data_IF_684394087965
#
_entry.id   IF_684394087965
#
_cell.length_a   1.000
_cell.length_b   1.000
_cell.length_c   1.000
_cell.angle_alpha   90.00
_cell.angle_beta   90.00
_cell.angle_gamma   90.00
#
_symmetry.space_group_name_H-M   'P 1'
#
loop_
_entity.id
_entity.type
_entity.pdbx_description
1 polymer ?
#
# COMPACT_ATOMS: atom_id res chain seq x y z
N UNK A 1 5.74 29.88 18.44
CA UNK A 1 4.83 30.21 17.97
C UNK A 1 3.60 30.59 18.11
N UNK A 2 2.92 31.21 18.57
CA UNK A 2 1.63 32.18 19.83
C UNK A 2 0.81 30.86 20.15
N UNK A 3 0.89 30.68 21.43
CA UNK A 3 -0.35 30.05 22.49
C UNK A 3 -1.63 30.77 21.57
N UNK A 4 -2.25 29.98 21.09
CA UNK A 4 -3.69 29.81 20.84
C UNK A 4 -4.51 29.75 22.20
N UNK A 5 -4.82 30.66 22.39
CA UNK A 5 -6.03 30.05 23.60
C UNK A 5 -7.18 29.31 23.19
N UNK A 6 -6.94 27.78 23.99
CA UNK A 6 -7.79 27.06 23.68
C UNK A 6 -9.29 27.24 23.56
N UNK A 7 -10.19 27.72 22.79
CA UNK A 7 -11.73 28.65 22.81
C UNK A 7 -12.36 27.36 22.79
N UNK A 8 -13.40 27.58 24.09
CA UNK A 8 -13.97 26.47 24.07
C UNK A 8 -15.45 27.01 23.58
N UNK A 9 -16.27 25.91 22.85
CA UNK A 9 -17.57 26.62 21.91
C UNK A 9 -18.26 26.64 23.33
N UNK A 10 -18.43 26.56 24.39
CA UNK A 10 -19.36 26.68 25.48
C UNK A 10 -18.59 28.77 25.88
N UNK A 11 -17.93 28.47 25.62
CA UNK A 11 -16.98 30.42 26.03
C UNK A 11 -17.44 31.00 24.46
N UNK A 12 -17.93 30.61 23.91
CA UNK A 12 -17.94 31.39 22.19
C UNK A 12 -19.81 32.39 22.30
N UNK A 13 -19.71 33.24 21.71
CA UNK A 13 -21.00 33.60 21.91
C UNK A 13 -21.95 33.25 20.52
N UNK A 14 -21.17 33.06 19.19
CA UNK A 14 -21.55 31.91 18.49
C UNK A 14 -22.18 30.71 18.77
N UNK A 15 -22.23 30.29 19.97
CA UNK A 15 -22.26 28.64 20.24
C UNK A 15 -23.62 28.84 21.31
N UNK A 16 -23.72 30.10 22.24
CA UNK A 16 -24.89 30.24 23.12
C UNK A 16 -26.12 29.57 22.56
N UNK A 17 -26.87 29.30 21.61
CA UNK A 17 -28.55 28.76 20.85
C UNK A 17 -28.16 27.25 20.78
N UNK A 18 -26.81 26.92 20.69
CA UNK A 18 -26.49 25.32 21.35
C UNK A 18 -26.66 24.45 22.65
N UNK A 19 -27.53 23.60 22.86
CA UNK A 19 -27.58 23.04 24.35
C UNK A 19 -26.00 21.75 23.62
N UNK A 20 -25.00 21.73 24.36
CA UNK A 20 -24.41 21.12 23.95
C UNK A 20 -24.82 19.04 24.63
N UNK A 21 -24.63 18.28 24.16
CA UNK A 21 -24.86 17.19 24.42
C UNK A 21 -24.08 15.67 24.94
N UNK A 22 -23.61 16.14 26.68
CA UNK A 22 -22.75 15.20 26.87
C UNK A 22 -23.12 13.48 26.73
N UNK A 23 -22.14 13.14 27.41
CA UNK A 23 -22.05 11.40 27.35
C UNK A 23 -22.78 10.75 28.52
N UNK A 24 -24.00 10.13 28.04
CA UNK A 24 -24.92 9.40 29.31
C UNK A 24 -24.52 8.60 29.92
N UNK A 25 -25.01 8.02 30.97
CA UNK A 25 -24.61 7.05 31.98
C UNK A 25 -23.87 5.82 31.57
N UNK A 26 -25.01 5.70 30.40
CA UNK A 26 -24.56 4.06 29.65
C UNK A 26 -23.21 4.26 29.03
N UNK A 27 -23.30 5.23 28.35
CA UNK A 27 -21.62 5.61 27.36
C UNK A 27 -20.78 5.67 28.20
N UNK A 28 -20.68 5.73 29.99
CA UNK A 28 -20.22 6.25 30.43
C UNK A 28 -19.45 4.91 31.26
N UNK A 29 -20.46 4.27 31.38
CA UNK A 29 -20.22 2.67 32.31
C UNK A 29 -19.61 2.22 32.32
N UNK A 30 -18.60 1.69 30.74
CA UNK A 30 -17.32 0.88 30.56
C UNK A 30 -16.48 1.44 29.76
N UNK A 31 -15.00 1.27 29.68
CA UNK A 31 -14.25 1.84 29.30
C UNK A 31 -14.05 3.58 28.81
N UNK A 32 -14.46 3.93 29.85
CA UNK A 32 -14.51 5.08 29.60
C UNK A 32 -13.33 5.67 29.75
N UNK A 33 -12.70 7.02 28.77
CA UNK A 33 -11.85 7.36 28.76
C UNK A 33 -11.61 8.65 29.21
N UNK A 34 -11.05 8.87 30.17
CA UNK A 34 -10.13 10.60 30.72
C UNK A 34 -9.63 11.11 29.54
N UNK A 35 -10.58 11.96 29.19
CA UNK A 35 -10.58 13.11 27.93
C UNK A 35 -10.14 14.51 28.63
N UNK A 36 -9.63 15.72 27.78
CA UNK A 36 -9.60 16.90 28.18
C UNK A 36 -10.58 17.37 28.14
N UNK A 37 -11.01 18.30 29.13
CA UNK A 37 -12.14 19.62 29.05
C UNK A 37 -12.43 20.02 27.58
N UNK A 38 -11.70 20.64 27.05
CA UNK A 38 -11.50 20.64 25.18
C UNK A 38 -11.63 19.42 24.61
N UNK A 39 -11.43 18.55 24.49
CA UNK A 39 -12.18 17.32 24.10
C UNK A 39 -13.79 16.85 24.22
N UNK A 40 -14.13 17.14 25.67
CA UNK A 40 -15.00 16.88 25.90
C UNK A 40 -15.90 18.14 25.04
N UNK A 41 -16.08 19.10 25.24
CA UNK A 41 -16.40 20.06 24.78
C UNK A 41 -16.59 20.11 23.38
N UNK A 42 -15.56 20.19 22.56
CA UNK A 42 -16.04 20.00 21.22
C UNK A 42 -17.11 18.56 20.80
N UNK A 43 -16.67 17.76 21.13
CA UNK A 43 -17.77 16.54 20.80
C UNK A 43 -18.34 16.42 21.76
N UNK A 44 -19.06 17.34 22.25
CA UNK A 44 -20.69 17.31 22.77
C UNK A 44 -21.34 18.16 21.71
N UNK A 45 -20.40 19.34 21.57
CA UNK A 45 -21.32 20.36 20.15
C UNK A 45 -21.18 19.47 19.09
N UNK A 46 -20.12 18.86 18.76
CA UNK A 46 -20.25 17.99 17.47
C UNK A 46 -21.79 16.99 17.75
N UNK A 47 -22.17 16.44 18.53
CA UNK A 47 -23.30 15.67 19.19
C UNK A 47 -24.43 16.51 19.11
N UNK A 48 -24.82 17.56 19.08
CA UNK A 48 -25.65 18.59 18.95
C UNK A 48 -25.87 18.88 17.64
N UNK A 49 -24.98 19.26 16.96
CA UNK A 49 -25.37 20.10 15.87
C UNK A 49 -25.82 18.63 15.09
N UNK A 50 -25.48 17.55 15.04
CA UNK A 50 -25.57 16.22 14.38
C UNK A 50 -26.87 16.06 14.48
N UNK A 51 -27.47 15.99 15.61
CA UNK A 51 -28.46 15.46 16.32
C UNK A 51 -29.73 16.63 15.57
N UNK A 52 -29.62 18.04 15.53
CA UNK A 52 -30.05 19.11 15.05
C UNK A 52 -30.17 18.57 13.41
N UNK A 53 -29.03 18.03 12.60
CA UNK A 53 -28.92 18.01 11.33
C UNK A 53 -28.49 19.45 11.17
N UNK A 54 -27.59 20.22 11.75
CA UNK A 54 -27.07 21.57 11.44
C UNK A 54 -26.46 21.84 10.40
N UNK A 55 -26.81 22.92 9.21
CA UNK A 55 -26.04 22.96 7.92
C UNK A 55 -25.46 23.76 7.99
N UNK A 56 -24.24 24.48 8.69
CA UNK A 56 -24.10 25.83 8.51
C UNK A 56 -22.38 26.33 8.97
N UNK A 57 -22.11 26.93 8.31
CA UNK A 57 -20.16 27.29 8.84
C UNK A 57 -19.74 27.30 9.75
N UNK A 58 -20.32 27.32 11.02
CA UNK A 58 -20.33 26.97 12.48
C UNK A 58 -19.81 25.68 12.74
N UNK A 59 -20.83 25.28 12.30
CA UNK A 59 -21.01 23.42 12.11
C UNK A 59 -19.44 22.77 11.15
N UNK A 60 -19.45 23.31 10.16
CA UNK A 60 -18.05 23.01 9.36
C UNK A 60 -16.66 23.33 10.13
N UNK A 61 -16.55 24.18 10.53
CA UNK A 61 -15.92 24.97 11.94
C UNK A 61 -15.59 24.00 12.35
N UNK A 62 -16.22 23.59 13.58
CA UNK A 62 -15.68 22.60 14.21
C UNK A 62 -15.81 21.61 14.00
N UNK A 63 -15.65 21.11 12.79
CA UNK A 63 -15.22 19.61 12.25
C UNK A 63 -13.82 20.10 11.97
N UNK A 64 -13.17 21.03 12.10
CA UNK A 64 -11.95 21.19 12.08
C UNK A 64 -11.11 20.92 13.64
N UNK A 65 -11.63 21.61 14.01
CA UNK A 65 -11.44 21.23 15.57
C UNK A 65 -11.24 19.92 16.33
N UNK A 66 -12.57 19.18 16.22
CA UNK A 66 -12.60 17.86 16.41
C UNK A 66 -11.64 16.69 15.29
N UNK A 67 -11.30 17.02 14.21
CA UNK A 67 -10.87 16.34 13.02
C UNK A 67 -8.81 16.49 13.80
N UNK A 68 -8.76 17.90 14.23
CA UNK A 68 -7.23 17.47 15.19
C UNK A 68 -7.52 16.96 16.62
N UNK A 69 -8.67 16.95 17.31
CA UNK A 69 -8.85 16.22 18.77
C UNK A 69 -9.01 14.46 18.10
N UNK A 70 -9.65 14.33 17.26
CA UNK A 70 -9.25 13.27 16.94
C UNK A 70 -10.27 12.27 15.52
N UNK A 71 -8.99 12.31 14.59
CA UNK A 71 -9.03 12.70 12.95
C UNK A 71 -9.83 11.05 12.74
N UNK A 72 -9.68 9.93 13.94
CA UNK A 72 -10.19 8.60 13.35
C UNK A 72 -11.90 8.32 13.67
N UNK A 73 -12.21 9.70 13.99
CA UNK A 73 -13.74 9.54 14.36
C UNK A 73 -14.55 9.78 12.32
N UNK A 74 -15.05 8.37 12.24
CA UNK A 74 -15.75 8.05 10.97
C UNK A 74 -16.52 9.21 11.12
N UNK A 75 -17.67 8.92 12.03
CA UNK A 75 -19.37 9.81 12.00
C UNK A 75 -18.80 11.16 11.72
N UNK A 76 -17.56 12.13 12.27
CA UNK A 76 -17.03 13.48 12.11
C UNK A 76 -17.47 13.55 10.76
N UNK A 77 -16.09 12.71 9.91
CA UNK A 77 -15.51 12.79 8.17
C UNK A 77 -16.96 12.50 7.69
N UNK A 78 -18.05 11.66 7.49
CA UNK A 78 -19.18 11.77 7.08
C UNK A 78 -20.10 12.60 7.01
N UNK A 79 -20.18 13.62 8.70
CA UNK A 79 -21.10 14.94 8.94
C UNK A 79 -19.94 15.92 7.88
N UNK A 80 -19.01 15.93 8.13
CA UNK A 80 -17.99 16.79 6.98
C UNK A 80 -18.33 16.72 5.98
N UNK A 81 -18.67 15.83 5.15
CA UNK A 81 -18.80 15.70 4.07
C UNK A 81 -20.28 16.14 3.48
N UNK A 82 -21.39 15.98 4.09
CA UNK A 82 -22.09 16.17 4.05
C UNK A 82 -22.78 17.92 4.15
N UNK A 83 -21.25 18.41 5.17
CA UNK A 83 -21.82 19.86 5.24
C UNK A 83 -20.67 20.34 3.68
N UNK A 84 -19.57 19.90 3.67
CA UNK A 84 -19.10 20.05 2.09
C UNK A 84 -20.04 20.43 1.08
N UNK A 85 -20.93 19.22 1.16
CA UNK A 85 -22.09 19.56 0.06
C UNK A 85 -22.77 20.57 0.06
N UNK A 86 -23.86 20.54 1.38
CA UNK A 86 -24.62 21.56 2.36
C UNK A 86 -24.49 22.78 1.44
N UNK A 87 -23.05 23.53 1.98
CA UNK A 87 -22.54 24.56 2.04
C UNK A 87 -21.53 24.85 0.41
N UNK A 88 -21.65 23.96 -0.19
CA UNK A 88 -21.07 24.51 -1.63
C UNK A 88 -19.74 24.40 -1.62
N UNK A 89 -18.79 24.23 -0.49
CA UNK A 89 -17.36 24.54 -0.33
C UNK A 89 -16.59 24.24 -1.71
N UNK A 90 -15.33 24.85 -1.84
CA UNK A 90 -14.43 24.65 -2.44
C UNK A 90 -13.73 23.77 -2.28
N UNK A 91 -13.65 22.29 -3.20
CA UNK A 91 -13.24 21.22 -2.73
C UNK A 91 -11.62 21.54 -2.78
N UNK A 92 -11.20 22.27 -3.57
CA UNK A 92 -9.25 22.63 -3.66
C UNK A 92 -8.86 22.88 -2.63
N UNK A 93 -9.63 23.80 -1.58
CA UNK A 93 -9.42 24.26 -0.14
C UNK A 93 -9.42 23.30 0.50
N UNK A 94 -10.53 22.34 0.08
CA UNK A 94 -10.50 21.20 1.06
C UNK A 94 -9.28 19.68 0.88
N UNK A 95 -9.18 19.73 -0.16
CA UNK A 95 -7.90 19.45 -0.71
C UNK A 95 -6.79 19.31 -0.05
N UNK A 96 -6.67 20.81 -0.07
CA UNK A 96 -5.40 21.18 0.69
C UNK A 96 -5.55 21.27 1.80
N UNK A 97 -6.43 20.81 2.88
CA UNK A 97 -7.02 21.12 4.06
C UNK A 97 -6.55 19.00 4.68
N UNK A 98 -7.01 18.36 3.78
CA UNK A 98 -6.78 16.91 4.05
C UNK A 98 -5.40 16.67 3.86
N UNK A 99 -4.74 16.99 2.91
CA UNK A 99 -3.10 16.99 2.49
C UNK A 99 -2.54 17.07 3.84
N UNK A 100 -2.64 18.57 4.04
CA UNK A 100 -2.03 18.90 5.67
C UNK A 100 -2.36 17.72 6.70
N UNK A 101 -3.55 17.44 7.06
CA UNK A 101 -4.49 16.59 7.56
C UNK A 101 -3.65 15.38 7.59
N UNK A 102 -3.29 14.86 6.29
CA UNK A 102 -2.52 12.96 6.22
C UNK A 102 -1.54 13.54 6.48
N UNK A 103 -0.51 14.83 6.45
CA UNK A 103 1.01 14.55 6.88
C UNK A 103 1.60 14.78 8.08
N UNK A 104 0.46 14.95 9.07
CA UNK A 104 0.08 14.94 11.15
C UNK A 104 -0.24 13.44 10.97
N UNK A 105 -1.10 12.83 10.03
CA UNK A 105 -1.87 11.62 10.74
C UNK A 105 -1.77 10.26 9.54
N UNK A 106 -0.53 9.96 9.03
CA UNK A 106 -0.50 9.14 7.42
C UNK A 106 -0.96 8.19 7.86
N UNK A 107 -1.07 7.18 8.93
CA UNK A 107 -1.48 6.00 9.14
C UNK A 107 -3.04 5.81 9.45
N UNK A 108 -3.86 6.87 8.76
CA UNK A 108 -5.03 6.95 9.63
C UNK A 108 -6.00 6.51 8.15
N UNK A 109 -7.19 5.85 8.63
CA UNK A 109 -7.71 5.00 7.61
C UNK A 109 -8.72 6.50 7.33
N UNK A 110 -9.16 7.25 7.62
CA UNK A 110 -10.58 8.19 7.25
C UNK A 110 -9.90 9.16 7.03
N UNK A 111 -8.81 9.82 6.82
CA UNK A 111 -7.86 11.35 6.30
C UNK A 111 -7.82 10.41 4.73
N UNK A 112 -7.13 9.58 4.52
CA UNK A 112 -7.29 8.86 3.06
C UNK A 112 -8.28 8.45 2.45
N UNK A 113 -9.32 7.84 2.85
CA UNK A 113 -10.72 7.72 2.40
C UNK A 113 -11.18 9.04 1.97
N UNK A 114 -11.14 10.40 2.86
CA UNK A 114 -11.77 11.71 2.88
C UNK A 114 -11.00 11.63 1.36
N UNK A 115 -9.57 12.09 1.04
CA UNK A 115 -9.02 12.26 0.38
C UNK A 115 -9.55 11.58 -0.76
N UNK A 116 -9.61 10.68 -0.92
CA UNK A 116 -10.45 9.91 -2.21
C UNK A 116 -11.44 10.26 -2.47
N UNK A 117 -12.30 10.42 -1.54
CA UNK A 117 -13.84 10.47 -1.74
C UNK A 117 -13.78 12.06 -2.73
N UNK A 118 -12.46 13.37 -2.29
CA UNK A 118 -12.63 14.65 -3.19
C UNK A 118 -12.20 14.41 -4.62
N UNK A 119 -11.07 13.45 -4.61
CA UNK A 119 -10.60 13.18 -5.69
C UNK A 119 -11.48 12.54 -6.89
N UNK A 120 -12.84 11.43 -6.35
CA UNK A 120 -13.68 10.81 -6.74
C UNK A 120 -15.03 12.44 -7.31
N UNK A 121 -14.78 13.13 -6.14
CA UNK A 121 -15.58 14.14 -6.59
C UNK A 121 -15.54 15.02 -8.01
N UNK A 122 -14.19 15.67 -7.57
CA UNK A 122 -13.67 16.40 -8.44
C UNK A 122 -12.74 15.85 -9.80
N UNK A 123 -13.21 14.24 -9.85
CA UNK A 123 -12.95 13.42 -11.30
C UNK A 123 -11.56 13.93 -11.34
N UNK A 124 -10.38 14.66 -11.08
CA UNK A 124 -9.43 14.69 -11.36
C UNK A 124 -9.11 14.27 -10.41
N UNK A 125 -7.51 13.45 -11.25
CA UNK A 125 -6.23 13.26 -10.48
C UNK A 125 -5.27 14.27 -9.66
N UNK A 126 -5.03 15.33 -10.62
CA UNK A 126 -4.59 16.48 -9.94
C UNK A 126 -2.93 16.41 -9.80
N UNK A 127 -2.68 16.92 -8.88
CA UNK A 127 -1.38 16.78 -8.02
C UNK A 127 -1.16 15.10 -7.55
N UNK A 128 -2.27 14.36 -6.98
CA UNK A 128 -2.39 13.17 -6.26
C UNK A 128 -1.09 12.18 -6.15
N UNK A 129 -0.65 11.97 -7.37
CA UNK A 129 0.11 11.17 -7.88
C UNK A 129 1.79 12.26 -7.39
N UNK A 130 1.83 12.98 -7.16
CA UNK A 130 3.28 13.76 -6.23
C UNK A 130 2.76 13.96 -5.05
N UNK A 131 1.56 14.02 -4.68
CA UNK A 131 1.49 13.75 -3.40
C UNK A 131 1.62 12.35 -2.41
N UNK A 132 0.82 11.09 -3.25
CA UNK A 132 1.38 10.10 -2.82
C UNK A 132 2.95 9.38 -2.84
N UNK A 133 3.88 10.29 -4.10
CA UNK A 133 5.20 10.00 -4.04
C UNK A 133 5.94 11.16 -2.58
N UNK A 134 5.88 11.79 -2.73
CA UNK A 134 6.12 12.75 -1.41
C UNK A 134 5.72 11.41 0.22
N UNK A 135 4.37 11.52 0.18
CA UNK A 135 4.41 10.09 1.19
C UNK A 135 4.97 9.32 1.06
N UNK A 136 5.45 8.51 0.10
CA UNK A 136 6.03 7.39 0.28
C UNK A 136 7.62 7.74 0.68
N UNK A 137 7.93 8.73 -0.34
CA UNK A 137 9.34 9.11 0.07
C UNK A 137 9.62 9.09 1.65
N UNK A 138 8.84 9.81 2.71
CA UNK A 138 8.80 9.85 3.70
C UNK A 138 8.88 8.84 4.93
N UNK A 139 8.01 7.57 4.13
CA UNK A 139 7.41 6.25 4.53
C UNK A 139 7.29 5.56 3.68
N UNK A 140 8.40 4.44 3.23
CA UNK A 140 8.22 3.94 1.36
C UNK A 140 7.42 2.52 1.91
N UNK A 141 7.04 2.21 3.21
CA UNK A 141 6.25 1.03 3.20
C UNK A 141 4.55 2.08 3.69
N UNK A 142 4.24 3.12 3.84
CA UNK A 142 2.85 4.01 3.91
C UNK A 142 1.67 2.96 3.36
N UNK A 143 1.16 1.91 3.47
CA UNK A 143 0.27 0.93 2.65
C UNK A 143 -0.85 2.11 2.06
N UNK A 144 -1.26 3.00 2.81
CA UNK A 144 -2.33 3.78 2.58
C UNK A 144 -1.76 4.79 1.35
N UNK A 145 -0.77 5.51 1.41
CA UNK A 145 -0.22 6.01 -0.04
C UNK A 145 -0.11 4.88 -0.99
N UNK A 146 0.46 3.69 -0.95
CA UNK A 146 0.59 2.74 -2.00
C UNK A 146 -0.97 2.54 -2.51
N UNK A 147 -2.09 2.49 -1.71
CA UNK A 147 -3.00 1.95 -1.97
C UNK A 147 -3.90 3.07 -2.54
N UNK A 148 -3.54 4.36 -1.91
CA UNK A 148 -4.47 5.05 -2.97
C UNK A 148 -3.56 5.55 -4.41
N UNK A 149 -2.35 5.26 -4.20
CA UNK A 149 -1.58 5.71 -5.46
C UNK A 149 -2.21 4.56 -6.85
N UNK A 150 -2.13 3.49 -6.56
CA UNK A 150 -2.75 2.00 -7.18
C UNK A 150 -4.65 2.44 -7.56
N UNK A 151 -4.76 2.82 -6.42
CA UNK A 151 -6.73 3.32 -6.97
C UNK A 151 -6.26 4.51 -7.96
N UNK A 152 -5.80 5.37 -7.98
CA UNK A 152 -5.54 6.58 -8.61
C UNK A 152 -5.33 6.13 -10.34
N UNK A 153 -4.18 5.58 -10.34
CA UNK A 153 -3.56 4.40 -11.63
C UNK A 153 -4.68 3.69 -12.34
N UNK A 154 -5.52 3.41 -11.34
CA UNK A 154 -6.67 2.36 -12.05
C UNK A 154 -7.58 3.21 -12.59
N UNK A 155 -8.36 4.42 -11.55
CA UNK A 155 -9.52 4.88 -12.06
C UNK A 155 -9.24 5.68 -12.97
N UNK A 156 -8.12 6.05 -13.69
CA UNK A 156 -7.71 7.12 -13.91
C UNK A 156 -7.14 6.81 -15.22
N UNK A 157 -7.01 4.85 -15.74
CA UNK A 157 -6.31 4.49 -16.34
C UNK A 157 -4.83 5.14 -17.07
N UNK A 158 -3.83 5.56 -15.97
CA UNK A 158 -2.95 6.21 -16.11
C UNK A 158 -1.52 4.85 -15.87
N UNK A 159 -1.83 3.71 -15.92
CA UNK A 159 -1.13 3.05 -16.03
C UNK A 159 0.31 3.48 -17.56
N UNK A 160 1.57 2.62 -17.30
CA UNK A 160 1.95 2.61 -18.46
C UNK A 160 3.77 3.13 -17.88
N UNK A 161 4.80 3.91 -19.34
CA UNK A 161 6.04 3.42 -18.38
C UNK A 161 6.27 4.48 -17.43
N UNK A 162 5.85 5.74 -17.28
CA UNK A 162 5.78 6.61 -15.94
C UNK A 162 6.19 6.10 -14.74
N UNK A 163 4.59 5.09 -14.43
CA UNK A 163 4.84 4.41 -13.40
C UNK A 163 5.46 3.19 -13.07
N UNK A 164 5.87 2.48 -14.20
CA UNK A 164 7.66 1.34 -13.91
C UNK A 164 8.57 2.18 -14.14
N UNK A 165 9.07 3.14 -14.41
CA UNK A 165 9.69 4.50 -14.25
C UNK A 165 10.07 4.17 -12.80
N UNK A 166 8.94 5.29 -12.25
CA UNK A 166 8.91 5.62 -10.49
C UNK A 166 8.93 4.07 -9.46
N UNK A 167 9.02 3.29 -10.14
CA UNK A 167 8.80 2.33 -9.27
C UNK A 167 10.20 1.08 -9.41
N UNK A 168 11.16 1.42 -10.26
CA UNK A 168 12.37 1.32 -10.47
C UNK A 168 13.26 2.40 -9.76
N UNK A 169 12.88 3.64 -10.12
CA UNK A 169 13.56 4.90 -9.00
C UNK A 169 13.71 4.26 -7.42
N UNK A 170 12.51 3.80 -7.11
CA UNK A 170 12.04 3.66 -5.55
C UNK A 170 13.32 2.30 -5.47
N UNK A 171 13.29 1.12 -6.37
CA UNK A 171 14.54 0.11 -6.32
C UNK A 171 15.58 0.26 -6.59
N UNK A 172 16.11 1.47 -7.12
CA UNK A 172 17.09 1.30 -7.49
C UNK A 172 18.06 2.30 -6.15
N UNK A 173 17.12 3.03 -4.76
CA UNK A 173 17.00 3.42 -4.07
C UNK A 173 17.21 2.58 -2.53
N UNK A 174 16.78 1.74 -2.57
CA UNK A 174 16.59 0.79 -1.86
C UNK A 174 15.86 -0.84 -2.46
N UNK A 175 16.61 -1.73 -3.23
CA UNK A 175 16.28 -2.86 -3.90
C UNK A 175 15.71 -3.72 -2.73
N UNK A 176 15.14 -3.70 -1.72
CA UNK A 176 14.47 -4.43 -0.44
C UNK A 176 13.21 -3.93 -0.38
N UNK A 177 12.57 -2.71 -1.07
CA UNK A 177 11.45 -2.43 -0.81
C UNK A 177 10.24 -3.54 -1.76
N UNK A 178 9.71 -4.01 -0.88
CA UNK A 178 8.81 -4.93 -1.54
C UNK A 178 7.59 -4.05 -2.49
N UNK A 179 7.44 -2.70 -0.79
CA UNK A 179 6.44 -2.40 -2.01
C UNK A 179 6.34 -1.63 -3.57
N UNK A 180 7.61 -1.56 -3.84
CA UNK A 180 8.19 -0.88 -4.94
C UNK A 180 7.82 -2.28 -6.01
N UNK A 181 8.79 -3.20 -5.91
CA UNK A 181 8.22 -4.31 -6.02
C UNK A 181 7.04 -4.78 -6.33
N UNK A 182 6.24 -4.82 -5.92
CA UNK A 182 4.72 -5.52 -5.46
C UNK A 182 4.35 -4.22 -6.50
N UNK A 183 3.96 -3.22 -6.51
CA UNK A 183 4.02 -1.99 -7.59
C UNK A 183 3.95 -2.18 -8.85
N UNK A 184 5.37 -2.67 -9.19
CA UNK A 184 5.80 -3.07 -10.47
C UNK A 184 5.24 -3.88 -11.21
N UNK A 185 4.61 -5.28 -10.72
CA UNK A 185 3.90 -5.82 -10.43
C UNK A 185 2.69 -5.60 -11.06
N UNK A 186 2.23 -4.69 -10.26
CA UNK A 186 0.99 -4.38 -10.20
C UNK A 186 0.76 -3.88 -11.75
N UNK A 187 1.35 -2.71 -11.88
CA UNK A 187 1.29 -1.87 -13.38
C UNK A 187 1.50 -3.27 -14.44
N UNK A 188 2.38 -3.76 -14.41
CA UNK A 188 2.68 -4.80 -15.61
C UNK A 188 1.25 -5.47 -15.94
N UNK A 189 0.99 -6.02 -14.52
CA UNK A 189 -0.56 -7.13 -14.26
C UNK A 189 -1.63 -6.18 -15.48
N UNK A 190 -2.06 -4.67 -14.84
CA UNK A 190 -3.01 -4.16 -15.59
C UNK A 190 -3.12 -3.94 -16.54
N UNK A 191 -1.55 -3.75 -17.38
CA UNK A 191 -1.79 -3.42 -18.75
C UNK A 191 -1.62 -4.65 -19.35
N UNK A 192 -1.75 -5.59 -18.82
CA UNK A 192 -1.50 -7.48 -19.51
C UNK A 192 0.07 -7.54 -20.07
N UNK A 193 0.96 -6.33 -19.74
CA UNK A 193 2.24 -6.20 -20.13
C UNK A 193 3.08 -7.61 -20.63
N UNK A 194 2.87 -8.43 -19.34
CA UNK A 194 3.95 -9.51 -19.47
C UNK A 194 3.73 -10.91 -20.54
N UNK A 195 2.64 -10.95 -20.90
CA UNK A 195 2.28 -11.54 -22.19
C UNK A 195 3.47 -11.09 -23.26
N UNK A 196 3.70 -9.80 -23.88
CA UNK A 196 5.00 -10.01 -24.52
C UNK A 196 6.08 -9.80 -24.29
N UNK A 197 6.69 -10.99 -24.90
CA UNK A 197 8.27 -11.38 -24.58
C UNK A 197 9.39 -10.64 -24.43
N UNK A 198 9.18 -9.69 -25.09
CA UNK A 198 10.26 -8.18 -25.28
C UNK A 198 10.11 -7.70 -23.91
N UNK A 199 9.08 -7.42 -23.14
CA UNK A 199 8.28 -6.75 -21.87
C UNK A 199 9.05 -8.13 -20.72
N UNK A 200 8.66 -9.36 -20.70
CA UNK A 200 9.03 -10.31 -19.80
C UNK A 200 10.40 -10.68 -20.06
N UNK A 201 11.26 -10.68 -20.63
CA UNK A 201 12.98 -10.33 -21.61
C UNK A 201 13.44 -9.68 -20.43
N UNK A 202 12.52 -8.42 -20.42
CA UNK A 202 14.01 -7.11 -20.35
C UNK A 202 13.24 -7.23 -18.43
N UNK A 203 11.46 -7.57 -17.75
CA UNK A 203 11.86 -7.58 -16.52
C UNK A 203 12.73 -9.03 -15.61
N UNK A 204 12.64 -10.06 -16.68
CA UNK A 204 14.04 -10.63 -16.02
C UNK A 204 15.45 -10.32 -16.19
N UNK A 205 15.81 -9.80 -17.13
CA UNK A 205 16.86 -9.32 -16.85
C UNK A 205 17.33 -8.08 -15.86
N UNK A 206 16.21 -7.25 -15.74
CA UNK A 206 16.26 -6.22 -14.58
C UNK A 206 16.11 -6.76 -12.95
N UNK A 207 15.39 -7.94 -13.16
CA UNK A 207 15.01 -8.77 -11.78
C UNK A 207 16.46 -9.68 -11.42
N UNK A 208 17.20 -10.40 -12.28
CA UNK A 208 18.49 -10.97 -12.15
C UNK A 208 19.81 -9.65 -11.76
N UNK A 209 19.66 -8.61 -12.21
CA UNK A 209 20.64 -7.84 -12.00
C UNK A 209 20.34 -7.18 -10.43
N UNK A 210 19.36 -7.01 -10.07
CA UNK A 210 18.88 -6.68 -8.36
C UNK A 210 19.23 -8.02 -8.00
N UNK A 211 19.32 -8.84 -7.83
CA UNK A 211 19.26 -10.08 -7.51
C UNK A 211 20.94 -10.52 -7.58
N UNK A 212 21.69 -10.37 -8.41
CA UNK A 212 23.10 -10.07 -8.73
C UNK A 212 23.69 -8.90 -7.08
N UNK A 213 23.51 -7.98 -7.48
CA UNK A 213 23.32 -6.82 -6.37
C UNK A 213 22.73 -7.55 -4.65
N UNK A 214 21.67 -8.12 -4.35
CA UNK A 214 21.52 -8.29 -3.04
C UNK A 214 20.79 -9.62 -3.24
N UNK A 215 21.85 -11.05 -3.26
CA UNK A 215 21.14 -12.54 -3.38
C UNK A 215 20.35 -12.86 -2.49
N UNK A 216 20.33 -12.24 -1.20
CA UNK A 216 19.72 -12.28 -0.22
C UNK A 216 17.88 -11.82 -0.39
N UNK A 217 18.21 -11.01 -1.22
CA UNK A 217 16.77 -10.05 -1.28
C UNK A 217 15.50 -11.18 -1.59
N UNK A 218 14.41 -11.44 -0.82
CA UNK A 218 13.21 -12.35 -1.07
C UNK A 218 12.28 -11.64 -2.00
N UNK A 219 12.60 -10.55 -1.97
CA UNK A 219 11.21 -9.57 -2.89
C UNK A 219 11.67 -9.35 -4.38
N UNK A 220 12.57 -9.79 -4.84
CA UNK A 220 13.37 -9.70 -6.11
C UNK A 220 13.14 -11.22 -6.18
N UNK A 221 13.42 -11.94 -5.38
CA UNK A 221 12.97 -13.92 -6.09
C UNK A 221 11.73 -14.11 -6.13
N UNK A 222 10.86 -13.52 -5.20
CA UNK A 222 9.42 -13.44 -5.24
C UNK A 222 8.64 -12.64 -6.64
N UNK A 223 9.50 -11.96 -6.66
CA UNK A 223 9.03 -10.77 -8.14
C UNK A 223 9.26 -12.05 -9.65
N UNK A 224 10.61 -12.52 -9.15
CA UNK A 224 11.31 -13.12 -10.31
C UNK A 224 9.70 -14.20 -10.82
N UNK A 225 9.55 -14.99 -9.58
CA UNK A 225 8.71 -16.43 -9.64
C UNK A 225 7.36 -15.46 -9.78
N UNK A 226 6.89 -14.74 -9.24
CA UNK A 226 5.56 -13.92 -9.91
C UNK A 226 5.38 -14.38 -11.59
N UNK A 227 6.33 -13.29 -11.97
CA UNK A 227 6.60 -13.00 -13.71
C UNK A 227 6.47 -13.88 -14.58
N UNK A 228 6.82 -15.28 -13.59
CA UNK A 228 6.63 -15.92 -14.54
C UNK A 228 5.88 -17.14 -14.15
N UNK A 229 4.77 -17.16 -13.21
CA UNK A 229 4.47 -17.89 -12.70
C UNK A 229 2.96 -18.54 -13.81
N UNK A 230 2.27 -17.62 -14.45
CA UNK A 230 1.39 -17.95 -15.84
C UNK A 230 2.12 -19.01 -16.84
N UNK A 231 3.36 -18.98 -17.09
CA UNK A 231 4.49 -19.96 -17.79
C UNK A 231 4.61 -20.88 -17.06
N UNK A 232 4.81 -21.13 -15.76
CA UNK A 232 5.93 -21.81 -15.09
C UNK A 232 7.88 -21.07 -15.16
N UNK A 233 7.77 -21.81 -13.52
CA UNK A 233 9.15 -21.52 -13.31
C UNK A 233 10.16 -22.58 -14.11
N UNK A 234 9.99 -23.30 -14.21
CA UNK A 234 11.06 -24.35 -15.08
C UNK A 234 10.94 -24.11 -16.52
N UNK A 235 9.80 -22.75 -17.05
CA UNK A 235 10.03 -22.81 -18.58
C UNK A 235 11.13 -21.73 -19.16
N UNK A 236 12.20 -21.45 -18.53
CA UNK A 236 13.25 -20.34 -18.70
C UNK A 236 14.45 -21.13 -18.98
N UNK A 237 15.05 -21.28 -20.03
CA UNK A 237 16.61 -21.65 -19.75
C UNK A 237 17.65 -20.89 -19.37
N UNK A 238 17.37 -19.86 -20.15
CA UNK A 238 18.20 -18.59 -19.40
C UNK A 238 18.22 -18.58 -17.92
N UNK A 239 16.84 -18.53 -17.05
CA UNK A 239 16.54 -18.32 -15.83
C UNK A 239 17.25 -19.28 -15.05
N UNK A 240 17.05 -20.53 -15.53
CA UNK A 240 18.13 -21.65 -15.07
C UNK A 240 19.22 -21.69 -15.20
N UNK A 241 19.95 -21.17 -16.36
CA UNK A 241 21.37 -20.94 -16.20
C UNK A 241 21.74 -20.22 -15.31
N UNK A 242 21.10 -19.12 -15.42
CA UNK A 242 21.40 -17.48 -14.28
C UNK A 242 21.39 -18.60 -12.84
N UNK A 243 19.98 -19.09 -12.48
CA UNK A 243 20.72 -20.01 -10.58
C UNK A 243 21.79 -20.80 -10.82
N UNK A 244 22.13 -21.72 -12.00
CA UNK A 244 23.07 -22.60 -11.97
C UNK A 244 24.81 -21.92 -11.88
N UNK A 245 24.27 -20.48 -12.18
CA UNK A 245 25.90 -20.05 -12.25
C UNK A 245 25.92 -19.24 -10.90
N UNK A 246 24.77 -18.49 -10.29
CA UNK A 246 24.48 -17.78 -8.99
C UNK A 246 25.36 -19.06 -7.80
N UNK A 247 24.78 -20.10 -7.66
CA UNK A 247 25.31 -21.13 -7.16
C UNK A 247 26.55 -21.51 -6.88
N UNK A 248 27.03 -21.43 -8.21
CA UNK A 248 28.58 -21.78 -8.29
C UNK A 248 29.57 -20.44 -7.60
N UNK A 249 29.07 -18.79 -7.52
CA UNK A 249 29.57 -18.03 -6.83
C UNK A 249 29.14 -17.98 -5.23
N UNK A 250 27.86 -17.87 -5.18
CA UNK A 250 27.42 -17.90 -4.10
C UNK A 250 26.28 -18.64 -3.27
N UNK A 251 26.27 -18.68 -2.21
CA UNK A 251 25.43 -20.25 -1.32
C UNK A 251 24.30 -19.16 -0.95
N UNK A 252 23.13 -18.74 -1.89
CA UNK A 252 22.24 -18.43 -1.77
C UNK A 252 21.47 -19.23 -1.16
N UNK A 253 20.60 -19.25 -0.02
CA UNK A 253 19.31 -20.26 0.06
C UNK A 253 17.99 -20.13 -0.99
N UNK A 254 17.39 -18.46 -1.19
CA UNK A 254 17.01 -18.29 -2.13
C UNK A 254 16.53 -18.54 -3.11
N UNK A 255 18.01 -18.65 -4.01
CA UNK A 255 18.31 -19.17 -5.01
C UNK A 255 17.98 -20.76 -5.37
N UNK A 256 18.22 -21.62 -3.75
CA UNK A 256 18.25 -22.65 -3.90
C UNK A 256 16.75 -23.01 -3.93
N UNK A 257 16.01 -22.43 -2.99
CA UNK A 257 14.53 -22.84 -3.11
C UNK A 257 14.12 -22.33 -4.61
N UNK A 258 13.86 -21.38 -5.17
CA UNK A 258 13.52 -21.41 -6.53
C UNK A 258 13.90 -22.20 -7.59
N UNK A 259 15.33 -23.19 -7.03
CA UNK A 259 15.55 -24.36 -8.42
C UNK A 259 14.76 -25.28 -7.42
N UNK A 260 14.56 -25.49 -6.36
CA UNK A 260 13.64 -26.61 -6.03
C UNK A 260 11.91 -26.49 -6.53
N UNK A 261 11.70 -25.39 -6.30
CA UNK A 261 10.55 -25.29 -7.04
C UNK A 261 10.12 -25.57 -8.50
N UNK A 262 10.90 -24.78 -8.80
CA UNK A 262 11.20 -25.09 -10.85
C UNK A 262 11.17 -26.66 -10.81
N UNK A 263 12.08 -27.61 -10.10
CA UNK A 263 12.03 -29.05 -10.03
C UNK A 263 10.95 -29.78 -10.15
N UNK A 264 10.21 -29.14 -8.51
CA UNK A 264 8.73 -30.06 -8.34
C UNK A 264 7.91 -29.93 -9.67
N UNK A 265 7.80 -28.12 -10.00
CA UNK A 265 7.51 -28.20 -11.28
C UNK A 265 7.36 -29.08 -12.20
N UNK A 266 8.48 -29.47 -12.78
CA UNK A 266 8.99 -30.67 -14.04
C UNK A 266 8.87 -31.74 -13.67
N UNK A 267 9.00 -32.39 -12.63
CA UNK A 267 8.16 -33.28 -11.51
C UNK A 267 6.60 -33.82 -12.10
N UNK A 268 6.45 -32.60 -11.69
CA UNK A 268 4.34 -32.68 -11.29
C UNK A 268 3.98 -32.40 -13.19
N UNK A 269 4.59 -31.88 -14.31
CA UNK A 269 4.60 -32.21 -15.76
C UNK A 269 5.51 -33.30 -16.30
N UNK A 270 5.91 -34.57 -15.25
CA UNK A 270 6.43 -34.91 -15.98
C UNK A 270 7.75 -35.10 -17.23
N UNK A 271 8.33 -34.32 -16.74
CA UNK A 271 9.42 -33.99 -17.40
C UNK A 271 10.57 -34.40 -16.67
N UNK A 272 11.72 -34.62 -17.62
CA UNK A 272 12.81 -35.48 -16.40
C UNK A 272 13.84 -33.92 -16.64
N UNK A 273 13.80 -33.78 -14.89
CA UNK A 273 14.88 -32.11 -14.31
C UNK A 273 16.64 -32.91 -15.08
N UNK A 274 16.91 -33.66 -15.85
CA UNK A 274 17.84 -33.83 -16.32
C UNK A 274 18.71 -32.98 -17.54
N UNK A 275 17.30 -32.91 -18.24
CA UNK A 275 16.81 -31.93 -19.29
C UNK A 275 17.44 -30.66 -19.22
N UNK A 276 17.30 -29.97 -17.59
CA UNK A 276 17.27 -28.42 -18.02
C UNK A 276 18.29 -27.90 -16.85
N UNK A 277 18.97 -28.77 -15.85
CA UNK A 277 19.97 -28.31 -14.61
C UNK A 277 21.05 -29.66 -14.92
N UNK A 278 21.63 -29.70 -15.44
CA UNK A 278 22.66 -30.50 -15.87
C UNK A 278 23.91 -30.55 -15.34
N UNK A 279 24.15 -29.19 -14.74
CA UNK A 279 25.15 -28.40 -14.36
C UNK A 279 25.02 -29.22 -12.39
N UNK A 280 23.68 -28.95 -12.23
CA UNK A 280 23.29 -28.79 -10.52
C UNK A 280 22.64 -30.52 -10.27
N UNK A 281 22.57 -31.75 -11.39
CA UNK A 281 22.05 -32.68 -11.09
C UNK A 281 22.87 -33.64 -10.14
N UNK A 282 23.88 -33.59 -10.11
CA UNK A 282 25.00 -34.38 -9.03
C UNK A 282 25.08 -33.75 -7.45
N UNK A 283 24.79 -32.55 -7.68
CA UNK A 283 24.25 -31.53 -5.61
C UNK A 283 22.94 -31.66 -5.27
N UNK A 284 21.96 -31.77 -6.78
CA UNK A 284 20.22 -32.37 -6.47
C UNK A 284 20.06 -33.30 -6.47
N UNK A 285 21.02 -34.09 -6.85
CA UNK A 285 20.89 -35.96 -6.22
C UNK A 285 21.04 -36.19 -4.54
N UNK A 286 22.48 -35.40 -3.97
CA UNK A 286 22.21 -35.39 -2.69
C UNK A 286 21.58 -34.82 -1.79
N UNK A 287 20.93 -33.53 -1.95
CA UNK A 287 19.97 -33.25 -1.30
C UNK A 287 18.58 -34.05 -1.22
N UNK A 288 17.92 -34.24 -2.39
CA UNK A 288 17.00 -35.74 -2.70
C UNK A 288 17.29 -36.80 -1.73
N UNK A 289 18.70 -37.37 -1.82
CA UNK A 289 19.26 -38.52 -1.19
C UNK A 289 18.51 -38.25 0.36
N UNK A 290 18.55 -37.02 0.93
CA UNK A 290 18.75 -36.90 2.26
C UNK A 290 16.78 -36.62 2.80
N UNK A 291 16.54 -36.33 1.72
CA UNK A 291 14.75 -36.04 1.83
C UNK A 291 14.03 -37.70 1.67
N UNK A 292 14.95 -38.88 1.19
CA UNK A 292 14.06 -39.31 1.54
C UNK A 292 13.42 -40.33 2.40
N UNK A 293 11.79 -39.76 2.72
CA UNK A 293 11.02 -40.41 2.81
C UNK A 293 10.34 -40.42 1.78
N UNK A 294 10.09 -41.02 1.13
CA UNK A 294 8.51 -41.62 0.63
C UNK A 294 8.53 -41.21 -1.11
N UNK A 295 9.41 -41.58 -2.10
CA UNK A 295 9.08 -42.64 -2.91
C UNK A 295 10.23 -42.85 -3.69
N UNK A 296 10.26 -44.42 -4.09
CA UNK A 296 11.24 -44.48 -5.27
C UNK A 296 11.52 -44.27 -6.51
N UNK A 297 12.91 -43.30 -6.24
CA UNK A 297 13.31 -42.92 -7.48
C UNK A 297 14.13 -43.81 -8.47
N UNK A 298 13.84 -44.57 -9.21
CA UNK A 298 14.73 -44.98 -10.07
C UNK A 298 13.85 -45.05 -11.35
N UNK A 299 15.30 -44.87 -11.98
CA UNK A 299 15.47 -44.23 -12.87
C UNK A 299 14.35 -44.65 -14.08
N UNK A 300 13.52 -44.01 -14.96
CA UNK A 300 13.27 -43.65 -16.51
C UNK A 300 13.15 -42.61 -16.87
#
# INVERSE_FOLDING_TARGET
KSCVQVERFRDDPEWEDVDPIPLNDDEQAAVKILTSDAFNDAFMYLRAVIQSNEMSERAFKLTNRCIELNPANYTLWLYRRSLLKALDKDLKEELSFIEETIEENPKNYQVWHHLQILIEWMNDAGNELAFTAKMIEEDSKNYHAWQLREWIVGRFNLYGQKELDYAVGLLLEDVRNNSAWNYRFYILQSMDALKDEETLNREISMTEAFIKQAPSNESAWNYLAGILLDKGLSTRADVTQFCEDLMKQSRSPLCLSFVVDSLIELIEKQVSPKVRFVGLYGNISFIFSRFSMCTHFELL
#
